data_IF_390855350680
#
_entry.id   IF_390855350680
#
_cell.length_a   1.000
_cell.length_b   1.000
_cell.length_c   1.000
_cell.angle_alpha   90.00
_cell.angle_beta   90.00
_cell.angle_gamma   90.00
#
_symmetry.space_group_name_H-M   'P 1'
#
loop_
_entity.id
_entity.type
_entity.pdbx_description
1 polymer ?
#
# COMPACT_ATOMS: atom_id res chain seq x y z
N UNK A 1 -26.01 1.49 -3.54
CA UNK A 1 -24.84 2.23 -2.66
C UNK A 1 -25.62 2.46 -1.15
N UNK A 2 -26.88 2.62 -1.23
CA UNK A 2 -26.81 3.16 0.63
C UNK A 2 -26.77 1.85 0.85
N UNK A 3 -26.67 0.55 0.50
CA UNK A 3 -27.16 -0.76 1.65
C UNK A 3 -25.69 -0.75 1.58
N UNK A 4 -24.60 -0.25 1.11
CA UNK A 4 -23.25 -0.87 1.14
C UNK A 4 -22.27 0.40 2.05
N UNK A 5 -23.25 1.19 2.86
CA UNK A 5 -22.55 2.02 3.81
C UNK A 5 -21.70 1.41 4.32
N UNK A 6 -21.74 0.27 4.97
CA UNK A 6 -21.08 -0.87 6.08
C UNK A 6 -20.01 -0.95 5.90
N UNK A 7 -19.42 -1.06 4.44
CA UNK A 7 -18.38 -1.24 4.09
C UNK A 7 -17.11 -0.60 4.37
N UNK A 8 -17.48 0.72 4.39
CA UNK A 8 -16.13 1.55 4.62
C UNK A 8 -16.36 1.96 5.99
N UNK A 9 -17.56 1.71 6.60
CA UNK A 9 -17.37 1.93 7.80
C UNK A 9 -16.63 1.15 8.97
N UNK A 10 -17.03 -0.09 8.10
CA UNK A 10 -16.48 -1.46 8.27
C UNK A 10 -14.49 -1.16 8.96
N UNK A 11 -14.55 -0.63 7.42
CA UNK A 11 -12.59 -0.13 7.37
C UNK A 11 -12.39 1.00 8.27
N UNK A 12 -13.40 1.51 9.12
CA UNK A 12 -12.87 2.61 10.41
C UNK A 12 -12.73 1.43 11.57
N UNK A 13 -13.99 0.87 12.00
CA UNK A 13 -13.84 -0.04 12.41
C UNK A 13 -12.90 -0.71 12.94
N UNK A 14 -11.84 -1.42 11.75
CA UNK A 14 -11.07 -1.99 11.63
C UNK A 14 -9.71 -1.81 12.08
N UNK A 15 -9.25 -0.15 11.54
CA UNK A 15 -8.39 0.91 11.92
C UNK A 15 -8.71 0.61 13.72
N UNK A 16 -9.50 1.24 14.03
CA UNK A 16 -9.87 1.72 15.24
C UNK A 16 -9.37 0.31 16.55
N UNK A 17 -10.04 -0.76 15.91
CA UNK A 17 -10.07 -1.95 16.68
C UNK A 17 -8.18 -2.19 16.28
N UNK A 18 -7.98 -2.48 15.34
CA UNK A 18 -6.69 -2.94 15.10
C UNK A 18 -5.35 -2.02 15.73
N UNK A 19 -5.66 -0.89 16.06
CA UNK A 19 -4.91 -0.15 16.54
C UNK A 19 -5.12 0.04 18.47
N UNK A 20 -6.34 -0.25 18.75
CA UNK A 20 -6.43 -0.73 20.25
C UNK A 20 -5.53 -1.41 20.34
N UNK A 21 -5.78 -2.89 20.18
CA UNK A 21 -5.23 -4.17 19.85
C UNK A 21 -3.62 -3.63 19.78
N UNK A 22 -3.05 -2.67 18.80
CA UNK A 22 -2.12 -2.58 18.68
C UNK A 22 -1.39 -1.97 19.64
N UNK A 23 -1.57 -0.71 20.44
CA UNK A 23 -1.45 0.43 21.35
C UNK A 23 -1.09 -1.26 22.90
N UNK A 24 -2.00 -1.90 23.22
CA UNK A 24 -2.18 -2.95 24.32
C UNK A 24 -0.89 -3.66 23.54
N UNK A 25 -1.04 -4.24 22.95
CA UNK A 25 0.61 -5.47 22.41
C UNK A 25 1.66 -4.83 22.86
N UNK A 26 2.23 -3.46 21.92
CA UNK A 26 3.07 -2.34 21.94
C UNK A 26 3.44 -2.29 23.33
N UNK A 27 2.48 -1.67 24.26
CA UNK A 27 2.37 -1.95 26.01
C UNK A 27 3.28 -3.05 26.53
N UNK A 28 2.96 -4.40 26.32
CA UNK A 28 3.26 -5.00 26.82
C UNK A 28 4.51 -5.85 26.36
N UNK A 29 4.94 -5.60 25.04
CA UNK A 29 6.36 -6.06 24.51
C UNK A 29 7.53 -5.05 24.65
N UNK A 30 7.02 -3.93 24.89
CA UNK A 30 7.82 -2.26 24.70
C UNK A 30 9.20 -2.44 23.61
N UNK A 31 8.58 -2.22 22.41
CA UNK A 31 9.48 -2.22 21.51
C UNK A 31 10.72 -0.99 21.79
N UNK A 32 12.02 -1.28 21.10
CA UNK A 32 12.65 -0.42 21.02
C UNK A 32 12.31 1.05 20.83
N UNK A 33 12.67 2.11 20.93
CA UNK A 33 12.56 3.51 20.72
C UNK A 33 13.08 3.80 19.19
N UNK A 34 12.91 4.00 18.69
CA UNK A 34 11.58 4.78 18.61
C UNK A 34 10.25 4.24 17.69
N UNK A 35 10.41 2.86 17.70
CA UNK A 35 9.32 1.87 17.63
C UNK A 35 8.02 1.61 17.52
N UNK A 36 7.78 2.19 18.44
CA UNK A 36 6.56 2.23 19.39
C UNK A 36 5.17 2.19 18.69
N UNK A 37 4.99 3.72 17.96
CA UNK A 37 3.94 4.09 17.08
C UNK A 37 4.23 3.26 15.55
N UNK A 38 5.40 2.78 15.33
CA UNK A 38 5.30 1.72 14.10
C UNK A 38 4.81 1.14 14.25
N UNK A 39 4.89 0.30 15.72
CA UNK A 39 4.74 -1.48 16.03
C UNK A 39 3.07 -1.67 16.05
N UNK A 40 1.71 -0.14 16.72
CA UNK A 40 1.08 -0.06 16.72
C UNK A 40 0.38 -0.15 15.04
N UNK A 41 0.75 0.53 14.04
CA UNK A 41 0.93 1.17 12.81
C UNK A 41 0.30 -0.29 12.20
N UNK A 42 1.64 -1.43 12.28
CA UNK A 42 1.78 -2.43 11.54
C UNK A 42 0.87 -3.46 12.52
N UNK A 43 0.44 -3.48 13.07
CA UNK A 43 -0.78 -4.26 13.60
C UNK A 43 -1.92 -3.89 13.71
N UNK A 44 -2.74 -2.69 13.47
CA UNK A 44 -3.54 -1.87 13.31
C UNK A 44 -4.33 -1.98 11.33
N UNK A 45 -3.28 -1.45 10.93
CA UNK A 45 -3.47 -1.48 9.70
C UNK A 45 -3.15 -2.87 8.53
N UNK A 46 -4.41 -3.10 8.21
CA UNK A 46 -4.14 -4.06 7.24
C UNK A 46 -4.19 -3.93 5.73
N UNK A 47 -4.13 -5.02 4.73
CA UNK A 47 -3.90 -4.79 3.58
C UNK A 47 -5.28 -4.59 2.78
N UNK A 48 -6.04 -3.76 3.18
CA UNK A 48 -7.27 -3.98 2.57
C UNK A 48 -7.49 -3.99 0.69
N UNK A 49 -7.14 -4.28 -0.05
CA UNK A 49 -6.66 -3.73 -1.27
C UNK A 49 -6.60 -5.05 -2.06
N UNK A 50 -5.17 -5.08 -1.93
CA UNK A 50 -4.25 -5.92 -3.05
C UNK A 50 -4.37 -7.47 -2.41
N UNK A 51 -4.23 -7.32 -1.13
CA UNK A 51 -4.18 -9.12 -0.67
C UNK A 51 -5.64 -9.97 -1.25
N UNK A 52 -6.60 -9.14 -0.60
CA UNK A 52 -8.07 -9.25 -0.89
C UNK A 52 -8.50 -9.60 -2.12
N UNK A 53 -8.16 -8.57 -2.97
CA UNK A 53 -8.58 -8.61 -4.71
C UNK A 53 -7.93 -10.22 -5.21
N UNK A 54 -6.78 -10.32 -5.17
CA UNK A 54 -6.00 -11.57 -5.43
C UNK A 54 -6.48 -12.97 -5.10
N UNK A 55 -7.34 -12.58 -3.91
CA UNK A 55 -7.91 -13.61 -2.86
C UNK A 55 -9.18 -14.04 -3.62
N UNK A 56 -9.99 -12.89 -3.80
CA UNK A 56 -11.13 -13.36 -4.61
C UNK A 56 -11.00 -13.74 -5.82
N UNK A 57 -9.86 -13.10 -6.51
CA UNK A 57 -9.98 -13.57 -8.28
C UNK A 57 -9.54 -15.07 -7.98
N UNK A 58 -9.16 -15.47 -7.28
CA UNK A 58 -8.69 -17.01 -6.72
C UNK A 58 -9.57 -17.95 -6.26
N UNK A 59 -10.70 -17.55 -5.43
CA UNK A 59 -11.66 -18.50 -4.78
C UNK A 59 -12.60 -17.83 -5.92
N UNK A 60 -12.89 -17.15 -6.57
CA UNK A 60 -14.39 -16.98 -7.56
C UNK A 60 -13.72 -17.87 -8.34
N UNK A 61 -12.84 -17.91 -9.35
CA UNK A 61 -12.18 -18.86 -10.18
C UNK A 61 -12.29 -20.18 -10.00
N UNK A 62 -12.22 -20.71 -9.13
CA UNK A 62 -12.43 -22.22 -8.62
C UNK A 62 -13.97 -22.68 -9.13
N UNK A 63 -14.66 -23.80 -9.69
CA UNK A 63 -15.51 -24.35 -10.25
C UNK A 63 -16.29 -24.99 -9.02
N UNK A 64 -15.55 -25.12 -7.66
CA UNK A 64 -16.76 -25.53 -6.40
C UNK A 64 -16.40 -24.24 -5.50
N UNK A 65 -16.33 -23.26 -5.80
CA UNK A 65 -16.54 -21.80 -5.06
C UNK A 65 -18.03 -21.98 -4.47
N UNK A 66 -18.33 -21.22 -2.92
CA UNK A 66 -19.42 -21.54 -2.73
C UNK A 66 -20.77 -20.19 -2.62
N UNK A 67 -19.91 -19.48 -3.78
CA UNK A 67 -20.60 -18.08 -3.66
C UNK A 67 -20.93 -18.03 -4.73
N UNK A 68 -21.46 -19.01 -5.24
CA UNK A 68 -22.16 -19.73 -6.92
C UNK A 68 -21.41 -19.43 -8.28
N UNK A 69 -21.72 -18.59 -9.58
CA UNK A 69 -21.59 -18.16 -10.40
C UNK A 69 -19.82 -17.39 -10.41
N UNK A 70 -19.07 -18.13 -11.08
CA UNK A 70 -17.66 -17.33 -11.31
C UNK A 70 -17.54 -16.01 -11.46
N UNK A 71 -18.44 -15.60 -12.54
CA UNK A 71 -18.39 -13.98 -13.11
C UNK A 71 -19.03 -12.89 -11.86
N UNK A 72 -20.16 -13.44 -11.51
CA UNK A 72 -20.80 -12.70 -10.76
C UNK A 72 -19.89 -12.63 -9.21
N UNK A 73 -19.48 -13.73 -9.07
CA UNK A 73 -18.59 -13.77 -7.55
C UNK A 73 -17.55 -12.84 -7.68
N UNK A 74 -16.86 -13.12 -9.02
CA UNK A 74 -15.46 -11.87 -9.15
C UNK A 74 -15.88 -10.64 -9.40
N UNK A 75 -17.29 -10.03 -9.84
CA UNK A 75 -17.70 -8.96 -9.97
C UNK A 75 -18.04 -7.73 -8.66
N UNK A 76 -19.18 -8.95 -7.92
CA UNK A 76 -19.40 -8.73 -6.66
C UNK A 76 -18.67 -8.71 -5.34
N UNK A 77 -17.17 -9.77 -5.80
CA UNK A 77 -16.42 -9.40 -4.72
C UNK A 77 -15.47 -8.23 -4.96
N UNK A 78 -15.03 -7.66 -5.75
CA UNK A 78 -14.03 -6.98 -6.59
C UNK A 78 -14.70 -4.95 -6.64
N UNK A 79 -15.87 -5.47 -6.45
CA UNK A 79 -17.01 -4.07 -6.45
C UNK A 79 -16.99 -3.88 -4.75
N UNK A 80 -17.00 -4.98 -4.02
CA UNK A 80 -17.08 -4.46 -2.26
C UNK A 80 -15.55 -4.15 -2.12
N UNK A 81 -14.46 -4.75 -2.48
CA UNK A 81 -13.12 -4.47 -1.92
C UNK A 81 -12.81 -2.79 -2.44
N UNK A 82 -13.20 -3.04 -3.52
CA UNK A 82 -12.58 -1.40 -4.32
C UNK A 82 -13.64 -0.63 -3.91
N UNK A 83 -14.88 -0.81 -3.31
CA UNK A 83 -15.60 0.52 -2.68
C UNK A 83 -15.14 0.89 -1.48
N UNK A 84 -14.37 -0.28 0.13
CA UNK A 84 -13.70 0.40 0.79
C UNK A 84 -12.74 0.51 0.73
N UNK A 85 -11.61 0.17 -0.46
CA UNK A 85 -10.39 0.81 -0.47
C UNK A 85 -10.39 2.63 -0.09
N UNK A 86 -10.78 3.24 -0.93
CA UNK A 86 -10.80 4.53 -0.88
C UNK A 86 -11.09 5.31 0.44
N UNK A 87 -11.28 4.84 1.84
CA UNK A 87 -11.45 4.48 3.00
C UNK A 87 -9.82 4.33 3.61
N UNK A 88 -9.43 3.33 3.15
CA UNK A 88 -8.37 2.49 3.54
C UNK A 88 -7.26 3.92 2.78
N UNK A 89 -7.42 4.27 2.00
CA UNK A 89 -6.07 5.25 1.58
C UNK A 89 -6.45 6.78 2.36
N UNK A 90 -7.26 6.99 2.64
CA UNK A 90 -8.04 8.43 3.64
C UNK A 90 -6.90 7.83 4.51
N UNK A 91 -7.36 6.64 5.85
CA UNK A 91 -6.41 6.71 6.39
C UNK A 91 -4.88 6.30 6.46
N UNK A 92 -4.27 5.72 5.38
CA UNK A 92 -3.12 5.77 4.93
C UNK A 92 -2.61 6.73 5.54
N UNK A 93 -3.37 8.24 4.56
CA UNK A 93 -2.33 9.26 4.47
C UNK A 93 -2.35 10.23 5.33
N UNK A 94 -3.80 10.19 5.91
CA UNK A 94 -4.02 11.08 7.30
C UNK A 94 -3.45 10.87 8.75
N UNK A 95 -3.76 9.29 9.01
CA UNK A 95 -3.62 8.82 10.44
C UNK A 95 -2.07 7.65 9.93
N UNK A 96 -1.77 7.28 9.60
CA UNK A 96 -0.43 6.38 9.05
C UNK A 96 0.61 7.29 8.72
N UNK A 97 0.02 8.31 8.14
CA UNK A 97 1.19 9.05 7.76
C UNK A 97 2.28 9.92 9.33
N UNK A 98 0.95 10.21 9.68
CA UNK A 98 1.22 11.36 10.80
C UNK A 98 1.47 10.35 12.02
N UNK A 99 1.57 9.19 12.10
CA UNK A 99 1.76 8.06 13.49
C UNK A 99 3.09 8.26 12.98
N UNK A 100 3.65 7.94 11.42
CA UNK A 100 5.19 7.20 11.26
C UNK A 100 6.05 8.76 11.19
N UNK A 101 5.07 9.90 11.60
CA UNK A 101 6.28 10.79 11.41
C UNK A 101 7.92 10.85 12.53
N UNK A 102 8.83 11.17 12.08
CA UNK A 102 9.88 11.11 12.94
C UNK A 102 9.83 11.80 14.58
N UNK A 103 10.64 11.07 15.27
CA UNK A 103 10.96 11.79 16.68
C UNK A 103 11.36 13.20 16.52
N UNK A 104 10.94 14.01 17.49
CA UNK A 104 11.45 15.18 17.39
C UNK A 104 13.06 15.60 17.59
N UNK A 105 13.94 14.23 18.02
CA UNK A 105 15.62 14.59 18.12
C UNK A 105 16.32 14.35 17.55
N UNK A 106 15.38 14.28 16.04
CA UNK A 106 16.19 13.65 14.70
C UNK A 106 15.40 12.42 14.11
N UNK A 107 16.25 11.57 12.76
CA UNK A 107 16.13 10.58 12.24
C UNK A 107 15.93 9.29 12.80
N UNK A 108 15.31 8.52 12.53
CA UNK A 108 15.25 7.09 13.06
C UNK A 108 17.13 6.40 12.88
N UNK A 109 17.63 6.95 12.48
CA UNK A 109 19.41 6.98 12.77
C UNK A 109 19.27 7.28 14.50
N UNK A 110 19.86 6.32 15.08
CA UNK A 110 20.11 6.51 15.96
C UNK A 110 21.60 6.28 16.24
N UNK A 111 22.10 7.59 16.17
CA UNK A 111 23.57 7.33 16.05
C UNK A 111 24.58 6.73 17.28
N UNK A 112 24.77 5.33 16.90
CA UNK A 112 26.09 4.19 18.05
C UNK A 112 27.03 4.83 17.97
N UNK A 113 27.50 6.12 18.59
CA UNK A 113 28.57 7.28 18.37
C UNK A 113 28.56 7.65 19.72
N UNK A 114 27.98 7.98 20.49
CA UNK A 114 28.11 8.76 21.90
C UNK A 114 28.60 8.23 22.82
N UNK A 115 30.10 7.85 23.07
CA UNK A 115 30.39 7.61 24.36
C UNK A 115 31.85 8.57 24.42
N UNK A 116 32.07 9.14 25.52
CA UNK A 116 32.80 10.02 25.41
C UNK A 116 34.15 9.49 26.05
N UNK A 117 34.65 9.47 25.15
CA UNK A 117 36.33 8.90 25.41
C UNK A 117 37.01 10.38 25.98
N UNK A 118 37.71 10.22 27.17
CA UNK A 118 38.60 11.34 27.39
C UNK A 118 39.98 11.73 27.32
N UNK A 119 40.60 12.55 26.41
CA UNK A 119 42.00 13.13 26.69
C UNK A 119 43.24 12.81 26.15
N UNK A 120 43.53 13.29 25.12
CA UNK A 120 44.72 13.72 24.43
C UNK A 120 46.18 13.34 24.25
N UNK A 121 47.41 13.59 23.53
CA UNK A 121 47.62 14.49 22.26
C UNK A 121 48.66 13.96 21.61
N UNK A 122 48.99 14.66 20.49
CA UNK A 122 50.00 15.41 19.79
C UNK A 122 50.35 15.56 18.30
N UNK A 123 50.53 16.99 17.67
CA UNK A 123 51.59 16.94 16.73
C UNK A 123 51.16 16.09 15.23
N UNK A 124 51.06 17.54 14.53
CA UNK A 124 51.66 18.39 13.26
C UNK A 124 52.21 17.04 12.35
N UNK A 125 51.87 17.16 10.70
CA UNK A 125 52.81 18.52 10.25
C UNK A 125 51.65 18.19 8.11
N UNK A 126 52.41 19.25 7.35
CA UNK A 126 51.74 19.35 6.40
C UNK A 126 52.45 18.64 5.55
N UNK A 127 51.44 18.25 4.35
CA UNK A 127 52.26 18.08 2.60
C UNK A 127 51.43 18.63 1.79
N UNK A 128 51.43 18.88 0.75
CA UNK A 128 51.04 19.28 -0.22
C UNK A 128 51.06 18.70 -1.51
N UNK A 129 50.39 19.58 -2.77
CA UNK A 129 50.77 18.92 -3.96
C UNK A 129 49.18 18.64 -5.05
N UNK A 130 49.26 18.67 -6.40
CA UNK A 130 48.98 19.71 -7.26
C UNK A 130 48.05 19.96 -8.13
N UNK A 131 47.67 21.29 -8.75
CA UNK A 131 46.33 21.25 -9.82
C UNK A 131 47.05 20.96 -11.15
N UNK A 132 45.42 19.76 -12.14
CA UNK A 132 45.28 20.08 -13.26
C UNK A 132 46.30 18.99 -14.77
N UNK A 133 46.03 18.83 -16.03
CA UNK A 133 44.76 19.58 -16.64
C UNK A 133 43.49 18.53 -17.33
N UNK A 134 42.72 18.99 -18.30
CA UNK A 134 41.66 19.09 -18.86
C UNK A 134 42.02 18.57 -20.50
N UNK A 135 41.71 17.52 -20.83
CA UNK A 135 41.18 17.50 -22.28
C UNK A 135 39.88 18.08 -22.74
N UNK A 136 39.41 18.50 -23.50
CA UNK A 136 37.95 18.96 -24.46
C UNK A 136 37.81 17.91 -25.91
N UNK A 137 36.46 17.71 -25.98
CA UNK A 137 35.91 16.96 -26.78
C UNK A 137 36.18 16.63 -27.99
N UNK A 138 35.87 15.58 -29.15
CA UNK A 138 35.23 15.74 -30.28
C UNK A 138 33.84 15.11 -30.50
N UNK A 139 33.27 15.03 -31.69
CA UNK A 139 31.78 14.56 -32.04
C UNK A 139 31.63 13.76 -32.76
N UNK A 140 30.12 13.01 -32.79
CA UNK A 140 29.92 11.71 -33.42
C UNK A 140 28.48 12.08 -34.21
N UNK A 141 28.25 12.33 -35.15
CA UNK A 141 27.02 12.51 -35.84
C UNK A 141 25.56 10.87 -35.79
N UNK A 142 24.77 11.57 -36.02
CA UNK A 142 24.11 10.18 -35.93
C UNK A 142 22.73 10.84 -36.51
N UNK A 143 22.05 9.94 -37.94
CA UNK A 143 21.47 10.75 -38.58
C UNK A 143 19.49 10.71 -38.28
N UNK A 144 19.07 11.54 -38.66
CA UNK A 144 17.59 11.53 -37.94
C UNK A 144 16.38 11.19 -38.88
N UNK A 145 15.35 10.14 -38.72
CA UNK A 145 14.48 9.80 -39.53
C UNK A 145 12.91 10.18 -38.47
N UNK A 146 12.62 10.95 -39.86
CA UNK A 146 11.42 11.88 -39.30
C UNK A 146 9.99 10.94 -38.74
N UNK A 147 9.70 10.66 -37.74
CA UNK A 147 7.99 10.36 -37.48
C UNK A 147 7.19 11.49 -37.83
N UNK A 148 6.06 10.81 -38.30
CA UNK A 148 4.75 11.59 -38.71
C UNK A 148 4.19 12.10 -37.88
N UNK A 149 3.26 12.96 -38.55
CA UNK A 149 2.17 13.70 -37.74
C UNK A 149 1.05 13.24 -37.09
N UNK A 150 0.73 11.69 -36.91
CA UNK A 150 0.02 10.94 -35.69
C UNK A 150 0.86 10.91 -34.34
N UNK A 151 2.58 10.60 -34.29
CA UNK A 151 2.99 10.86 -33.13
C UNK A 151 2.98 12.34 -32.97
N UNK A 152 3.02 13.22 -33.00
CA UNK A 152 2.87 14.67 -32.40
C UNK A 152 1.36 14.84 -31.81
N UNK A 153 0.84 14.04 -32.82
CA UNK A 153 -0.69 14.25 -32.13
C UNK A 153 -1.14 13.60 -30.09
N UNK A 154 -0.15 12.13 -30.47
CA UNK A 154 0.02 10.95 -29.63
C UNK A 154 1.30 12.22 -28.61
N UNK A 155 2.14 12.76 -28.44
CA UNK A 155 2.89 13.47 -27.93
C UNK A 155 2.28 14.31 -27.22
N UNK A 156 1.46 15.01 -27.65
CA UNK A 156 0.76 16.28 -27.42
C UNK A 156 -0.11 15.81 -26.62
N UNK A 157 -0.72 14.87 -26.53
CA UNK A 157 -1.81 14.43 -25.50
C UNK A 157 -1.10 13.41 -24.28
N UNK A 158 0.22 12.90 -24.91
CA UNK A 158 0.78 12.52 -23.81
C UNK A 158 1.58 13.51 -23.27
N UNK A 159 1.96 14.65 -23.50
CA UNK A 159 2.37 15.86 -23.00
C UNK A 159 1.28 16.84 -22.28
N UNK A 160 -0.15 16.47 -22.38
CA UNK A 160 -1.43 16.94 -21.76
C UNK A 160 -1.24 16.26 -20.77
N UNK A 161 -1.39 15.03 -20.48
CA UNK A 161 -2.01 14.10 -19.54
C UNK A 161 -1.04 13.83 -18.35
N UNK A 162 -0.04 14.36 -18.78
CA UNK A 162 1.65 13.77 -17.41
C UNK A 162 1.38 12.48 -17.28
N UNK A 163 1.05 11.26 -18.15
CA UNK A 163 1.49 10.10 -17.92
C UNK A 163 2.38 9.49 -17.52
N UNK A 164 3.93 10.12 -17.78
CA UNK A 164 5.05 10.05 -16.87
C UNK A 164 4.90 10.66 -15.31
N UNK A 165 3.92 11.10 -15.08
CA UNK A 165 3.59 11.00 -13.50
C UNK A 165 2.92 10.37 -12.41
N UNK A 166 1.98 9.67 -13.54
CA UNK A 166 1.31 8.56 -12.94
C UNK A 166 1.83 7.29 -13.06
N UNK A 167 2.64 6.82 -13.62
CA UNK A 167 3.62 5.90 -13.72
C UNK A 167 4.52 5.61 -13.11
N UNK A 168 4.88 5.94 -11.97
CA UNK A 168 5.90 5.35 -11.20
C UNK A 168 4.99 5.10 -9.74
N UNK A 169 4.79 3.61 -9.54
CA UNK A 169 4.87 3.20 -8.11
C UNK A 169 5.63 3.77 -7.44
N UNK A 170 5.94 4.36 -6.31
CA UNK A 170 6.85 4.48 -4.65
C UNK A 170 8.50 3.81 -4.66
N UNK A 171 8.37 2.83 -5.88
CA UNK A 171 9.42 1.95 -5.45
C UNK A 171 11.03 2.70 -5.89
N UNK A 172 10.81 3.83 -6.33
CA UNK A 172 12.21 4.26 -7.30
C UNK A 172 12.95 4.75 -6.32
N UNK A 173 12.37 5.64 -5.65
CA UNK A 173 13.01 6.31 -4.19
C UNK A 173 14.01 5.44 -3.04
N UNK A 174 14.07 4.21 -3.22
CA UNK A 174 14.69 3.59 -1.87
C UNK A 174 16.20 2.99 -2.90
N UNK A 175 16.24 2.89 -4.12
CA UNK A 175 17.79 2.40 -4.61
C UNK A 175 18.52 2.92 -5.28
N UNK A 176 18.04 4.26 -5.68
CA UNK A 176 19.13 5.38 -6.50
C UNK A 176 19.65 5.71 -5.44
N UNK A 177 21.16 5.91 -5.18
CA UNK A 177 22.00 6.40 -4.35
C UNK A 177 22.31 7.24 -6.14
N UNK A 178 21.74 7.84 -6.11
CA UNK A 178 22.17 9.40 -7.35
C UNK A 178 23.12 10.24 -6.59
N UNK A 179 24.01 9.79 -6.15
CA UNK A 179 25.05 11.14 -6.49
C UNK A 179 25.16 11.99 -6.83
N UNK A 180 24.39 13.60 -6.46
CA UNK A 180 24.51 14.28 -7.39
C UNK A 180 23.17 14.73 -8.07
N UNK A 181 21.61 14.92 -8.12
CA UNK A 181 20.47 15.33 -8.69
C UNK A 181 19.70 16.15 -7.39
N UNK A 182 19.36 17.33 -8.01
CA UNK A 182 18.96 18.43 -7.09
C UNK A 182 17.60 17.81 -6.30
N UNK A 183 17.57 18.85 -5.17
CA UNK A 183 16.38 19.23 -4.21
C UNK A 183 15.02 19.14 -5.00
N UNK A 184 15.14 19.90 -6.41
CA UNK A 184 13.55 19.67 -7.33
C UNK A 184 13.18 18.48 -7.38
N UNK A 185 13.61 17.61 -7.90
CA UNK A 185 13.64 16.30 -7.97
C UNK A 185 12.68 15.49 -7.26
N UNK A 186 13.44 15.54 -5.71
CA UNK A 186 12.87 15.01 -4.52
C UNK A 186 11.63 16.14 -3.81
N UNK A 187 11.67 16.72 -4.11
CA UNK A 187 10.11 17.84 -4.23
C UNK A 187 9.13 17.78 -5.38
N UNK A 188 9.50 17.24 -7.17
CA UNK A 188 8.33 17.13 -7.56
C UNK A 188 7.74 15.72 -7.21
N UNK A 189 8.57 15.06 -6.60
CA UNK A 189 8.34 13.57 -6.39
C UNK A 189 7.18 13.52 -4.77
N UNK A 190 7.69 14.18 -3.86
CA UNK A 190 6.87 14.76 -2.97
C UNK A 190 5.74 15.00 -3.36
N UNK A 191 5.50 16.49 -3.84
CA UNK A 191 4.44 16.77 -4.70
C UNK A 191 3.32 16.43 -5.39
N UNK A 192 4.29 15.48 -5.89
CA UNK A 192 3.89 14.58 -7.24
C UNK A 192 2.53 13.26 -6.38
N UNK A 193 3.33 12.64 -5.50
CA UNK A 193 2.85 11.56 -4.48
C UNK A 193 2.00 12.33 -3.66
N UNK A 194 2.36 13.62 -2.91
CA UNK A 194 0.61 14.19 -2.86
C UNK A 194 -0.21 14.86 -2.83
N UNK A 195 0.36 15.10 -4.60
CA UNK A 195 -0.44 15.53 -5.35
C UNK A 195 -2.58 14.19 -6.11
N UNK A 196 -1.51 12.68 -6.32
CA UNK A 196 -1.93 11.70 -6.57
C UNK A 196 -2.73 11.09 -5.38
N UNK A 197 -2.32 11.23 -3.83
CA UNK A 197 -2.74 10.92 -2.50
C UNK A 197 -3.97 11.58 -2.55
N UNK A 198 -3.40 12.64 -2.63
CA UNK A 198 -4.90 13.85 -1.97
C UNK A 198 -5.86 14.15 -3.10
N UNK A 199 -5.81 13.49 -4.23
CA UNK A 199 -6.41 13.36 -5.55
C UNK A 199 -6.88 12.12 -5.65
N UNK A 200 -6.54 10.86 -5.31
CA UNK A 200 -7.03 9.18 -5.04
C UNK A 200 -8.10 9.09 -4.53
N UNK A 201 -8.80 9.95 -3.64
CA UNK A 201 -10.04 9.54 -2.52
C UNK A 201 -11.04 10.30 -3.98
N UNK A 202 -10.67 11.65 -4.48
CA UNK A 202 -11.63 12.55 -5.31
C UNK A 202 -11.24 11.84 -6.92
N UNK A 203 -10.65 10.90 -7.53
CA UNK A 203 -10.68 9.78 -8.59
C UNK A 203 -11.31 8.76 -8.65
N UNK A 204 -11.72 8.33 -7.26
CA UNK A 204 -12.81 7.37 -6.80
C UNK A 204 -14.05 7.94 -6.60
N UNK A 205 -13.99 8.98 -5.93
CA UNK A 205 -15.55 9.32 -5.59
C UNK A 205 -16.22 10.04 -6.59
N UNK A 206 -15.06 10.28 -7.69
CA UNK A 206 -15.66 11.35 -9.08
C UNK A 206 -15.86 9.65 -9.95
N UNK A 207 -15.16 8.13 -9.56
CA UNK A 207 -15.67 7.46 -10.74
C UNK A 207 -17.25 7.11 -10.06
N UNK A 208 -17.25 7.35 -9.02
CA UNK A 208 -18.57 6.57 -8.41
C UNK A 208 -19.80 7.19 -8.44
N UNK A 209 -19.74 8.57 -9.00
CA UNK A 209 -20.26 9.60 -9.20
C UNK A 209 -21.28 9.42 -10.69
N UNK A 210 -19.92 9.33 -11.80
CA UNK A 210 -20.12 8.94 -12.94
C UNK A 210 -20.74 7.50 -12.85
N UNK A 211 -20.67 6.65 -12.50
CA UNK A 211 -21.25 5.59 -11.77
C UNK A 211 -22.87 4.89 -11.11
N UNK A 212 -23.14 5.92 -11.04
CA UNK A 212 -24.31 6.73 -10.12
C UNK A 212 -25.10 6.79 -11.10
N UNK A 213 -24.47 7.73 -12.18
CA UNK A 213 -25.45 8.61 -13.28
C UNK A 213 -25.94 7.77 -14.07
N UNK A 214 -26.90 7.14 -14.40
CA UNK A 214 -27.58 6.82 -15.26
C UNK A 214 -27.19 6.93 -16.87
N UNK A 215 -27.38 7.60 -17.04
CA UNK A 215 -26.72 8.45 -18.42
C UNK A 215 -25.49 8.29 -19.13
N UNK A 216 -24.45 8.83 -17.55
CA UNK A 216 -23.19 8.43 -17.80
C UNK A 216 -22.59 6.98 -17.98
N UNK A 217 -23.31 6.66 -16.90
CA UNK A 217 -23.13 4.83 -16.78
C UNK A 217 -23.57 3.98 -18.49
N UNK A 218 -24.35 4.48 -18.65
CA UNK A 218 -24.64 3.65 -20.28
C UNK A 218 -23.70 4.32 -21.10
N UNK A 219 -23.14 5.96 -21.09
CA UNK A 219 -22.18 6.01 -21.95
C UNK A 219 -21.06 5.84 -22.28
N UNK A 220 -20.46 5.35 -20.73
CA UNK A 220 -19.33 4.94 -20.37
C UNK A 220 -19.05 3.35 -19.96
N UNK A 221 -19.89 3.02 -19.44
CA UNK A 221 -19.53 1.39 -18.59
C UNK A 221 -20.44 0.10 -19.30
N UNK A 222 -21.17 0.77 -20.21
CA UNK A 222 -21.22 -0.52 -21.12
C UNK A 222 -21.42 -1.08 -22.37
N UNK A 223 -20.92 -2.32 -22.16
CA UNK A 223 -20.54 -2.95 -23.26
C UNK A 223 -20.49 -2.17 -24.60
N UNK A 224 -21.51 -1.71 -25.23
CA UNK A 224 -22.80 -1.40 -26.24
C UNK A 224 -22.23 0.01 -26.41
N UNK A 225 -21.36 0.85 -25.27
CA UNK A 225 -21.37 2.30 -25.35
C UNK A 225 -20.30 3.04 -25.84
N UNK A 226 -20.24 4.10 -26.60
CA UNK A 226 -19.57 4.52 -27.57
C UNK A 226 -18.13 4.87 -26.69
N UNK A 227 -17.93 5.02 -25.69
CA UNK A 227 -17.01 5.30 -24.27
C UNK A 227 -16.54 4.28 -24.08
N UNK A 228 -17.08 2.84 -23.99
CA UNK A 228 -16.46 1.51 -23.74
C UNK A 228 -15.14 1.53 -23.76
N UNK A 229 -14.23 1.90 -24.48
CA UNK A 229 -12.90 1.57 -24.94
C UNK A 229 -12.08 1.91 -23.76
N UNK A 230 -12.51 3.44 -23.12
CA UNK A 230 -12.00 3.87 -21.87
C UNK A 230 -12.07 3.21 -20.60
N UNK A 231 -13.53 2.57 -20.74
CA UNK A 231 -13.41 1.45 -19.53
C UNK A 231 -13.03 0.60 -19.58
N UNK A 232 -12.34 -0.14 -20.75
CA UNK A 232 -11.99 -1.69 -20.85
C UNK A 232 -10.94 -1.70 -20.83
N UNK A 233 -10.38 -0.28 -21.43
CA UNK A 233 -8.42 0.10 -21.10
C UNK A 233 -8.44 0.05 -19.38
N UNK A 234 -8.93 0.55 -18.79
CA UNK A 234 -9.20 0.49 -17.46
C UNK A 234 -9.29 -0.79 -16.80
N UNK A 235 -9.51 -1.37 -17.04
CA UNK A 235 -9.93 -2.99 -16.50
C UNK A 235 -9.04 -3.73 -17.03
N UNK A 236 -8.46 -3.25 -18.35
CA UNK A 236 -7.16 -4.28 -18.33
C UNK A 236 -6.16 -3.76 -17.68
N UNK A 237 -6.02 -2.61 -17.47
CA UNK A 237 -4.74 -1.78 -16.68
C UNK A 237 -5.25 -2.30 -15.14
N UNK A 238 -6.20 -2.50 -14.62
CA UNK A 238 -6.42 -2.42 -13.22
C UNK A 238 -6.46 -4.12 -13.17
N UNK A 239 -6.48 -5.52 -14.02
CA UNK A 239 -5.77 -6.74 -13.72
C UNK A 239 -4.49 -6.71 -13.80
N UNK A 240 -3.92 -6.34 -14.98
CA UNK A 240 -2.40 -5.81 -15.14
C UNK A 240 -1.84 -5.41 -13.66
N UNK A 241 -1.88 -4.38 -13.22
CA UNK A 241 -1.79 -3.74 -11.79
C UNK A 241 -1.42 -5.02 -10.41
N UNK A 242 -2.56 -5.99 -10.52
CA UNK A 242 -2.66 -7.03 -9.63
C UNK A 242 -1.47 -7.63 -9.31
N UNK A 243 -0.95 -7.85 -10.55
CA UNK A 243 0.26 -9.11 -10.45
C UNK A 243 1.85 -8.12 -10.12
N UNK A 244 1.51 -6.86 -11.07
CA UNK A 244 2.33 -5.75 -10.68
C UNK A 244 3.08 -5.50 -9.58
N UNK A 245 1.66 -4.82 -8.66
CA UNK A 245 1.84 -5.17 -6.83
C UNK A 245 2.93 -5.56 -6.07
N UNK A 246 2.08 -7.31 -6.65
CA UNK A 246 2.33 -8.34 -5.72
C UNK A 246 4.15 -8.20 -6.10
N UNK A 247 4.80 -7.57 -8.00
CA UNK A 247 6.36 -7.96 -7.64
C UNK A 247 7.02 -6.75 -6.93
N UNK A 248 6.14 -5.59 -7.06
CA UNK A 248 6.24 -4.58 -6.30
C UNK A 248 7.15 -4.77 -5.00
N UNK A 249 5.71 -5.54 -4.49
CA UNK A 249 6.16 -5.72 -2.78
C UNK A 249 7.30 -6.80 -2.92
N UNK A 250 7.38 -7.68 -3.51
CA UNK A 250 9.06 -8.16 -3.80
C UNK A 250 10.16 -7.63 -3.80
N UNK A 251 9.82 -6.47 -4.47
CA UNK A 251 10.99 -5.51 -4.68
C UNK A 251 11.42 -4.87 -3.16
N UNK A 252 10.46 -4.59 -2.70
CA UNK A 252 10.45 -3.49 -1.25
C UNK A 252 11.12 -4.71 -0.23
N UNK A 253 10.76 -6.01 -0.70
CA UNK A 253 11.19 -7.19 0.70
C UNK A 253 13.26 -7.35 0.21
N UNK A 254 13.77 -7.04 -1.20
CA UNK A 254 14.89 -7.06 -1.50
C UNK A 254 15.94 -7.32 -0.42
N UNK A 255 16.11 -6.08 0.33
CA UNK A 255 17.35 -5.73 1.58
C UNK A 255 16.83 -7.43 3.06
N UNK A 256 15.71 -8.12 2.86
CA UNK A 256 15.48 -8.83 3.93
C UNK A 256 15.39 -8.86 5.25
N UNK A 257 15.12 -9.93 6.08
CA UNK A 257 15.22 -9.41 7.48
C UNK A 257 15.90 -9.74 8.31
N UNK A 258 17.54 -9.49 7.70
CA UNK A 258 18.67 -10.20 8.33
C UNK A 258 19.33 -8.89 9.23
N UNK A 259 18.29 -7.53 9.74
CA UNK A 259 19.71 -6.59 9.43
C UNK A 259 18.35 -5.53 10.57
N UNK A 260 17.53 -5.80 10.75
CA UNK A 260 16.23 -4.92 11.43
C UNK A 260 16.36 -4.81 12.80
N UNK A 261 16.56 -3.10 13.35
CA UNK A 261 16.69 -2.74 14.89
C UNK A 261 15.61 -3.41 15.72
N UNK A 262 14.36 -3.80 15.21
CA UNK A 262 13.25 -3.98 16.05
C UNK A 262 13.66 -5.16 16.87
N UNK A 263 14.04 -6.03 16.83
CA UNK A 263 14.57 -7.05 17.53
C UNK A 263 13.38 -8.60 17.16
N UNK A 264 13.65 -9.86 17.35
CA UNK A 264 12.59 -10.55 17.20
C UNK A 264 11.28 -10.66 18.01
N UNK A 265 11.57 -10.24 19.38
CA UNK A 265 10.33 -10.30 20.19
C UNK A 265 9.01 -9.41 20.02
N UNK A 266 9.47 -7.94 19.07
CA UNK A 266 9.24 -7.14 18.69
C UNK A 266 7.92 -7.45 17.32
N UNK A 267 8.92 -7.91 16.20
CA UNK A 267 8.55 -8.58 15.31
C UNK A 267 7.62 -10.05 15.24
N UNK A 268 7.64 -10.81 16.33
CA UNK A 268 7.07 -11.69 16.67
C UNK A 268 5.36 -11.30 17.32
N UNK A 269 5.58 -10.34 18.03
CA UNK A 269 4.01 -9.88 18.78
C UNK A 269 3.58 -8.89 17.63
N UNK A 270 4.17 -8.33 16.70
CA UNK A 270 3.11 -8.19 15.32
C UNK A 270 2.67 -8.61 14.50
N UNK A 271 3.20 -10.18 14.50
CA UNK A 271 3.22 -11.15 13.82
C UNK A 271 1.51 -11.64 14.32
N UNK A 272 1.86 -12.17 15.10
CA UNK A 272 0.70 -12.18 16.69
C UNK A 272 -0.38 -11.76 16.91
N UNK A 273 -0.24 -10.15 17.16
CA UNK A 273 -1.20 -9.13 16.95
C UNK A 273 -1.69 -9.12 15.50
N UNK A 274 -1.04 -9.15 14.61
CA UNK A 274 -2.22 -8.88 13.32
C UNK A 274 -2.89 -10.18 13.09
N UNK A 275 -1.98 -11.50 12.90
CA UNK A 275 -2.78 -12.95 12.46
C UNK A 275 -3.08 -13.64 12.95
N UNK A 276 -3.44 -13.13 14.60
CA UNK A 276 -4.49 -14.02 15.60
C UNK A 276 -5.36 -13.16 16.49
N UNK A 277 -4.81 -11.68 17.02
CA UNK A 277 -5.88 -10.83 17.94
C UNK A 277 -6.85 -10.13 16.68
N UNK A 278 -6.21 -9.40 15.73
CA UNK A 278 -7.40 -8.80 15.20
C UNK A 278 -8.20 -9.73 14.58
N UNK A 279 -8.15 -10.56 13.84
CA UNK A 279 -9.09 -11.35 13.23
C UNK A 279 -9.99 -11.87 14.04
N UNK A 280 -10.10 -12.61 15.25
CA UNK A 280 -11.23 -12.45 16.19
C UNK A 280 -12.28 -11.10 16.77
N UNK A 281 -11.47 -10.50 17.02
CA UNK A 281 -12.58 -8.86 16.74
C UNK A 281 -12.84 -8.56 16.04
N UNK A 282 -12.75 -8.76 14.57
CA UNK A 282 -13.35 -8.35 13.18
C UNK A 282 -14.78 -9.08 12.92
N UNK A 283 -13.97 -10.21 13.38
CA UNK A 283 -15.71 -11.28 13.36
C UNK A 283 -16.44 -10.80 14.31
N UNK A 284 -16.07 -10.75 15.70
CA UNK A 284 -17.04 -10.01 16.37
C UNK A 284 -17.99 -8.90 16.44
N UNK A 285 -17.08 -8.08 15.64
CA UNK A 285 -17.67 -6.56 14.94
C UNK A 285 -18.69 -7.13 13.61
N UNK A 286 -18.43 -8.11 12.69
CA UNK A 286 -19.25 -8.42 11.98
C UNK A 286 -20.55 -9.28 11.95
N UNK A 287 -20.34 -10.02 12.99
CA UNK A 287 -21.77 -10.90 13.54
C UNK A 287 -22.29 -9.90 14.57
N UNK A 288 -21.80 -9.04 15.02
CA UNK A 288 -22.66 -8.03 15.92
C UNK A 288 -23.62 -7.65 14.75
N UNK A 289 -22.81 -6.08 13.90
CA UNK A 289 -23.39 -6.08 12.62
C UNK A 289 -24.28 -6.45 11.97
N UNK A 290 -24.43 -7.95 12.01
CA UNK A 290 -25.42 -9.09 11.39
C UNK A 290 -26.68 -9.14 11.79
N UNK A 291 -26.37 -9.37 13.78
CA UNK A 291 -27.22 -9.48 14.25
C UNK A 291 -28.15 -8.11 14.61
N UNK A 292 -27.40 -7.46 14.55
CA UNK A 292 -28.26 -5.87 14.35
C UNK A 292 -29.26 -5.20 12.92
N UNK A 293 -28.92 -6.27 11.76
CA UNK A 293 -29.94 -6.01 10.62
C UNK A 293 -28.98 -5.31 10.01
N UNK A 294 -27.54 -4.48 10.29
CA UNK A 294 -26.85 -3.53 9.36
C UNK A 294 -26.04 -3.85 8.47
N UNK A 295 -26.61 -5.50 8.10
CA UNK A 295 -25.88 -6.13 6.90
C UNK A 295 -26.97 -6.61 5.37
N UNK A 296 -26.92 -6.50 4.46
CA UNK A 296 -27.54 -6.91 3.04
C UNK A 296 -27.88 -8.16 3.67
N UNK A 297 -29.39 -8.33 3.36
CA UNK A 297 -29.41 -9.42 3.81
C UNK A 297 -29.47 -10.94 3.36
N UNK A 298 -28.93 -11.78 3.28
CA UNK A 298 -28.62 -13.22 2.33
C UNK A 298 -27.35 -12.91 1.48
N UNK A 299 -26.91 -11.99 1.00
CA UNK A 299 -25.14 -11.65 0.57
C UNK A 299 -24.31 -12.16 1.39
N UNK A 300 -23.61 -13.30 1.18
CA UNK A 300 -22.71 -13.84 1.79
C UNK A 300 -21.56 -13.47 1.52
N UNK A 301 -21.41 -13.25 0.11
CA UNK A 301 -20.15 -12.38 -0.42
C UNK A 301 -19.58 -11.23 0.38
N UNK A 302 -20.74 -10.35 0.29
CA UNK A 302 -20.54 -9.20 0.93
C UNK A 302 -20.45 -9.08 2.82
N UNK A 303 -20.99 -10.41 3.78
CA UNK A 303 -20.14 -10.49 4.48
C UNK A 303 -18.96 -11.16 4.73
N UNK A 304 -18.24 -11.92 3.54
CA UNK A 304 -17.33 -12.28 3.73
C UNK A 304 -16.06 -11.41 3.59
N UNK A 305 -16.49 -10.37 2.28
CA UNK A 305 -15.68 -9.54 2.35
C UNK A 305 -15.38 -8.59 3.63
N UNK A 306 -16.24 -8.21 4.36
CA UNK A 306 -15.96 -7.85 5.62
C UNK A 306 -15.48 -8.29 6.55
N UNK A 307 -15.47 -9.82 6.78
CA UNK A 307 -14.06 -10.76 7.62
C UNK A 307 -12.83 -10.65 7.05
N UNK A 308 -12.87 -10.82 5.55
CA UNK A 308 -11.63 -10.93 4.90
C UNK A 308 -10.77 -9.66 5.36
N UNK A 309 -11.31 -7.88 5.31
CA UNK A 309 -10.67 -7.04 5.68
C UNK A 309 -9.83 -7.05 6.90
N UNK A 310 -10.45 -7.56 8.55
CA UNK A 310 -9.97 -7.93 9.38
C UNK A 310 -8.64 -9.12 9.31
N UNK A 311 -8.69 -9.71 8.42
CA UNK A 311 -7.72 -11.00 8.18
C UNK A 311 -6.61 -10.44 7.66
N UNK A 312 -6.70 -9.81 6.75
CA UNK A 312 -5.17 -9.20 5.97
C UNK A 312 -4.36 -8.89 6.81
N UNK A 313 -3.03 -9.67 6.12
CA UNK A 313 -1.80 -8.71 6.81
C UNK A 313 -1.69 -7.64 6.79
N UNK A 314 -0.58 -6.76 6.99
CA UNK A 314 0.06 -5.58 7.38
C UNK A 314 -0.09 -5.05 5.97
N UNK A 315 -0.68 -3.61 5.63
CA UNK A 315 -0.43 -2.98 4.54
C UNK A 315 0.78 -2.55 4.00
N UNK A 316 1.36 -3.32 2.91
CA UNK A 316 2.06 -3.10 2.03
C UNK A 316 2.29 -1.20 1.93
N UNK A 317 1.13 -0.83 2.01
CA UNK A 317 1.50 0.74 1.88
C UNK A 317 1.87 1.48 2.71
N UNK A 318 1.48 0.91 3.60
CA UNK A 318 1.99 1.61 5.61
C UNK A 318 3.39 1.24 5.61
N UNK A 319 3.89 -0.18 5.01
CA UNK A 319 5.51 -0.24 4.65
C UNK A 319 6.45 0.83 3.65
N UNK A 320 5.40 1.04 2.70
CA UNK A 320 5.86 2.10 2.00
C UNK A 320 5.81 3.42 2.58
N UNK A 321 5.03 3.66 3.31
CA UNK A 321 4.90 5.32 3.99
C UNK A 321 6.23 4.91 5.25
N UNK A 322 6.24 3.90 5.60
CA UNK A 322 7.50 3.87 6.73
C UNK A 322 8.71 3.80 5.72
N UNK A 323 8.76 3.27 4.66
CA UNK A 323 10.53 3.65 4.14
C UNK A 323 10.75 5.25 3.57
N UNK A 324 9.46 5.93 3.88
CA UNK A 324 9.30 7.52 3.24
C UNK A 324 9.55 7.94 4.52
N UNK A 325 9.79 7.44 5.89
CA UNK A 325 9.73 8.40 6.58
C UNK A 325 11.00 8.01 7.67
N UNK A 326 12.13 7.00 6.84
CA UNK A 326 13.46 6.74 7.39
C UNK A 326 13.14 5.30 8.34
N UNK A 327 12.26 3.96 8.08
CA UNK A 327 11.88 3.18 8.77
C UNK A 327 12.05 1.70 7.77
N UNK A 328 12.74 2.35 6.67
CA UNK A 328 12.40 1.14 5.28
C UNK A 328 12.81 -0.04 5.81
N UNK A 329 13.91 -0.23 6.28
CA UNK A 329 14.98 -1.66 6.74
C UNK A 329 13.56 -2.81 8.01
N UNK A 330 13.32 -2.00 8.65
CA UNK A 330 12.14 -2.11 9.43
C UNK A 330 10.74 -2.85 9.21
N UNK A 331 10.52 -1.70 8.16
CA UNK A 331 9.08 -2.22 7.47
C UNK A 331 9.49 -3.46 6.74
N UNK A 332 10.18 -3.40 5.85
CA UNK A 332 10.46 -4.63 5.08
C UNK A 332 10.43 -5.87 5.81
N UNK A 333 11.12 -6.01 6.83
CA UNK A 333 11.29 -7.03 7.54
C UNK A 333 10.22 -7.48 8.62
N UNK A 334 9.33 -6.37 8.45
CA UNK A 334 8.01 -7.06 9.61
C UNK A 334 7.36 -7.24 8.38
N UNK A 335 7.29 -6.65 7.00
CA UNK A 335 6.39 -6.92 6.04
C UNK A 335 6.74 -8.48 5.49
N UNK A 336 7.65 -8.85 5.16
CA UNK A 336 8.72 -10.25 4.94
C UNK A 336 7.61 -11.22 5.70
N UNK A 337 7.72 -11.13 6.65
CA UNK A 337 7.75 -12.24 7.95
C UNK A 337 6.17 -12.43 8.52
N UNK A 338 5.92 -11.09 8.16
CA UNK A 338 4.26 -11.20 8.27
C UNK A 338 3.78 -11.96 6.97
N UNK A 339 3.75 -11.72 5.89
CA UNK A 339 3.54 -12.23 4.84
C UNK A 339 3.37 -13.40 4.44
N UNK A 340 4.56 -14.12 5.25
CA UNK A 340 4.97 -15.43 5.02
C UNK A 340 3.90 -16.41 6.06
N UNK A 341 3.77 -15.74 7.14
CA UNK A 341 2.73 -16.45 8.29
C UNK A 341 1.67 -16.37 7.97
N UNK A 342 0.88 -15.24 7.05
CA UNK A 342 -0.10 -14.99 6.41
C UNK A 342 -0.64 -15.63 5.96
N UNK A 343 -0.17 -16.59 5.16
CA UNK A 343 -0.20 -17.78 4.51
C UNK A 343 -1.24 -18.50 5.33
N UNK A 344 -0.58 -19.35 6.17
CA UNK A 344 -1.09 -19.94 6.58
C UNK A 344 -2.20 -19.47 8.07
N UNK A 345 -1.68 -18.75 8.30
CA UNK A 345 -2.96 -17.39 9.27
C UNK A 345 -4.55 -17.52 8.55
N UNK A 346 -4.33 -16.73 7.26
CA UNK A 346 -5.29 -16.55 6.56
C UNK A 346 -6.26 -17.68 6.01
N UNK A 347 -5.22 -19.44 5.48
CA UNK A 347 -6.48 -20.11 5.20
C UNK A 347 -6.79 -20.68 6.31
N UNK A 348 -6.48 -20.41 7.73
CA UNK A 348 -7.40 -21.10 8.74
C UNK A 348 -8.47 -20.48 9.50
N UNK A 349 -8.03 -19.15 9.46
CA UNK A 349 -9.49 -17.75 9.10
C UNK A 349 -10.96 -18.07 7.62
N UNK A 350 -10.40 -18.14 6.73
CA UNK A 350 -10.85 -18.18 5.32
C UNK A 350 -11.53 -19.40 5.39
N UNK A 351 -11.60 -21.01 6.00
CA UNK A 351 -11.75 -22.02 6.40
C UNK A 351 -13.10 -21.94 7.31
N UNK A 352 -12.66 -20.75 8.07
CA UNK A 352 -13.38 -20.96 9.84
C UNK A 352 -14.91 -19.65 9.22
N UNK A 353 -14.24 -18.68 8.12
CA UNK A 353 -15.33 -17.91 7.52
C UNK A 353 -16.54 -18.48 6.86
N UNK A 354 -15.74 -19.37 5.70
CA UNK A 354 -16.53 -19.80 5.03
C UNK A 354 -17.58 -20.96 5.85
N UNK A 355 -17.02 -21.86 6.81
CA UNK A 355 -17.92 -22.66 7.60
C UNK A 355 -18.85 -21.78 8.83
N UNK A 356 -18.57 -20.46 8.91
CA UNK A 356 -19.62 -19.76 9.59
C UNK A 356 -20.95 -19.30 8.37
N UNK A 357 -20.51 -18.91 7.41
CA UNK A 357 -21.20 -18.34 6.07
C UNK A 357 -22.08 -19.65 5.76
N UNK A 358 -21.92 -20.78 5.40
CA UNK A 358 -22.52 -22.08 4.42
C UNK A 358 -22.48 -23.05 5.57
#
# INVERSE_FOLDING_TARGET
MLEWWFIPFNVVLATISGSIIGFVVASIVRPPYPFFKFTIIQIGIGNIGNVPLVLIAALCRDKSNPFGDSDKCSQDGNAYISFGQWVGAIVLYTYVFQMLAPPSEGTFDIDDGLLPIKNAPSNNTAEQVPLLPTPEPEPIVANTSKPGKISEIFAYIYEKLKLKQILQPPIIASKFDFGGYSSLTEAITYRLFVFVVANCGKFQILAMVIGAIPFLKKLILTDDAPLFFFTDSCIILGEAMIPCILLALGGNLVDGPGSSKLGLRTTAAIIFGRLVLVPPAGLGIVMLADKLGLLPVGDKMFRFVLLLQHTMPTSVLAGALANLRGCGREAAAVLFWVHIFAILSMAGWIVLYLRILF
#
